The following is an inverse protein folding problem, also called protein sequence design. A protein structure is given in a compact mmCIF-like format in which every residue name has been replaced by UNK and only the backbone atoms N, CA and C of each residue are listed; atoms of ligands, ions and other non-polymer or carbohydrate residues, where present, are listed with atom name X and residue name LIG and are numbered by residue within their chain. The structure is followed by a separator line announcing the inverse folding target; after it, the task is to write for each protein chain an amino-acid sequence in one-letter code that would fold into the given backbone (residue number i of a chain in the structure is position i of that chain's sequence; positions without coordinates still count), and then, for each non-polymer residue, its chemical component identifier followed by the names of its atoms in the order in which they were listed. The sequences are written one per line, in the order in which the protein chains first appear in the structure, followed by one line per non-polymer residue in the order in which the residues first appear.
data_IF_189756447226
#
_entry.id   IF_189756447226
#
_cell.length_a   1.000
_cell.length_b   1.000
_cell.length_c   1.000
_cell.angle_alpha   90.00
_cell.angle_beta   90.00
_cell.angle_gamma   90.00
#
_symmetry.space_group_name_H-M   'P 1'
#
loop_
_entity.id
_entity.type
_entity.pdbx_description
1 polymer ?
#
# COMPACT_ATOMS: atom_id res chain seq x y z
N UNK A 1 21.15 -16.46 9.21
CA UNK A 1 19.76 -16.57 9.01
C UNK A 1 19.53 -15.30 8.37
N UNK A 2 19.15 -15.36 6.78
CA UNK A 2 18.65 -14.32 6.13
C UNK A 2 17.31 -13.97 6.30
N UNK A 3 17.46 -12.37 6.11
CA UNK A 3 15.66 -11.48 6.67
C UNK A 3 15.63 -11.57 5.00
N UNK A 4 14.04 -11.48 4.85
CA UNK A 4 13.49 -11.14 4.09
C UNK A 4 13.59 -9.00 3.35
N UNK A 5 13.82 -8.50 2.94
CA UNK A 5 13.19 -7.11 2.34
C UNK A 5 12.16 -7.32 1.52
N UNK A 6 11.20 -6.87 1.85
CA UNK A 6 9.93 -6.01 1.26
C UNK A 6 10.65 -4.65 0.69
N UNK A 7 10.48 -4.49 -0.68
CA UNK A 7 10.43 -2.93 -1.32
C UNK A 7 9.21 -2.58 -2.28
N UNK A 8 8.63 -1.73 -1.88
CA UNK A 8 7.05 -0.96 -2.59
C UNK A 8 7.74 0.52 -2.76
N UNK A 9 6.81 1.10 -3.45
CA UNK A 9 6.86 2.75 -3.56
C UNK A 9 5.34 3.20 -3.62
N UNK A 10 4.94 4.84 -3.20
CA UNK A 10 4.25 5.23 -3.85
C UNK A 10 4.04 5.81 -5.39
N UNK A 11 3.59 6.29 -5.90
CA UNK A 11 3.42 6.52 -6.95
C UNK A 11 2.15 7.85 -7.07
N UNK A 12 2.76 9.31 -7.48
CA UNK A 12 0.98 9.47 -7.65
C UNK A 12 1.10 9.91 -9.22
N UNK A 13 -0.29 10.02 -9.23
CA UNK A 13 -0.81 10.23 -11.05
C UNK A 13 0.73 11.53 -11.85
N UNK A 14 1.18 12.18 -11.05
CA UNK A 14 1.68 12.94 -11.71
C UNK A 14 3.31 11.93 -11.82
N UNK A 15 3.70 10.85 -11.58
CA UNK A 15 4.68 9.70 -11.36
C UNK A 15 5.62 10.16 -10.72
N UNK A 16 5.65 11.26 -9.75
CA UNK A 16 6.51 11.63 -8.66
C UNK A 16 6.50 9.76 -7.60
N UNK A 17 7.71 9.97 -7.08
CA UNK A 17 7.78 8.25 -6.53
C UNK A 17 8.07 8.81 -4.95
N UNK A 18 8.23 7.73 -3.79
CA UNK A 18 8.66 7.79 -2.77
C UNK A 18 8.54 6.25 -2.17
N UNK A 19 9.88 5.91 -2.23
CA UNK A 19 10.21 4.28 -1.97
C UNK A 19 10.00 4.25 -0.40
N UNK A 20 9.33 2.80 -0.14
CA UNK A 20 9.50 2.02 1.51
C UNK A 20 10.03 0.84 1.05
N UNK A 21 10.60 0.47 2.62
CA UNK A 21 11.29 -0.82 2.86
C UNK A 21 10.70 -1.57 4.00
N UNK A 22 10.48 -2.64 4.14
CA UNK A 22 10.54 -3.50 4.90
C UNK A 22 11.92 -4.61 5.41
N UNK A 23 12.00 -4.78 6.61
CA UNK A 23 13.08 -5.96 6.45
C UNK A 23 12.96 -6.83 7.47
N UNK A 24 11.92 -8.14 7.46
CA UNK A 24 11.84 -9.22 8.38
C UNK A 24 12.17 -10.04 8.96
N UNK A 25 12.13 -10.80 9.51
CA UNK A 25 12.90 -11.81 10.18
C UNK A 25 12.37 -13.39 9.24
N UNK A 26 13.25 -13.97 8.56
CA UNK A 26 12.40 -15.61 8.05
C UNK A 26 12.88 -16.63 9.11
N UNK A 27 12.19 -16.75 10.02
CA UNK A 27 12.72 -18.11 11.00
C UNK A 27 12.10 -19.03 10.33
N UNK A 28 10.47 -18.79 9.07
CA UNK A 28 10.46 -20.32 8.93
C UNK A 28 11.33 -20.56 7.43
N UNK A 29 12.55 -20.05 7.01
CA UNK A 29 13.25 -19.83 6.29
C UNK A 29 12.73 -19.94 4.33
N UNK A 30 12.09 -19.31 3.99
CA UNK A 30 10.84 -19.39 2.95
C UNK A 30 12.31 -19.07 2.16
N UNK A 31 11.88 -19.68 0.68
CA UNK A 31 12.54 -19.09 -0.87
C UNK A 31 11.99 -17.39 -1.21
N UNK A 32 12.76 -16.44 -1.83
CA UNK A 32 12.82 -15.30 -1.65
C UNK A 32 11.18 -15.42 -2.85
N UNK A 33 11.35 -16.23 -4.00
CA UNK A 33 10.40 -16.99 -5.36
C UNK A 33 9.14 -17.34 -4.24
N UNK A 34 8.98 -17.86 -3.44
CA UNK A 34 7.72 -18.84 -2.55
C UNK A 34 7.00 -17.21 -2.05
N UNK A 35 8.09 -16.65 -1.46
CA UNK A 35 7.82 -15.06 -0.79
C UNK A 35 7.22 -14.16 -2.01
N UNK A 36 7.62 -14.10 -3.24
CA UNK A 36 7.56 -13.22 -3.98
C UNK A 36 6.17 -13.66 -4.76
N UNK A 37 6.15 -14.92 -5.04
CA UNK A 37 4.66 -15.55 -5.49
C UNK A 37 3.44 -15.29 -5.05
N UNK A 38 3.78 -15.65 -3.63
CA UNK A 38 2.71 -15.22 -2.21
C UNK A 38 2.13 -13.74 -2.65
N UNK A 39 3.18 -12.74 -2.45
CA UNK A 39 2.92 -11.52 -2.22
C UNK A 39 2.25 -11.05 -3.46
N UNK A 40 2.90 -11.62 -4.76
CA UNK A 40 1.83 -11.28 -5.90
C UNK A 40 0.29 -11.71 -6.14
N UNK A 41 0.12 -12.96 -5.76
CA UNK A 41 -1.06 -13.58 -5.43
C UNK A 41 -2.09 -12.76 -4.65
N UNK A 42 -1.42 -11.91 -3.61
CA UNK A 42 -2.38 -11.30 -2.67
C UNK A 42 -2.39 -9.48 -2.79
N UNK A 43 -1.78 -9.37 -4.20
CA UNK A 43 -2.18 -8.19 -4.60
C UNK A 43 -2.96 -7.94 -5.50
N UNK A 44 -3.52 -6.46 -5.73
CA UNK A 44 -4.43 -6.08 -6.41
C UNK A 44 -3.57 -5.95 -7.63
N UNK A 45 -4.45 -6.80 -8.75
CA UNK A 45 -3.95 -6.81 -10.39
C UNK A 45 -2.48 -7.61 -9.76
N UNK A 46 -1.79 -8.27 -8.64
CA UNK A 46 -0.69 -8.81 -8.70
C UNK A 46 0.75 -7.43 -8.31
N UNK A 47 -0.09 -5.97 -8.30
CA UNK A 47 1.05 -5.03 -7.90
C UNK A 47 0.62 -4.03 -7.28
N UNK A 48 -0.69 -3.91 -6.91
CA UNK A 48 -0.95 -2.91 -6.13
C UNK A 48 -1.80 -3.22 -4.93
N UNK A 49 -1.56 -2.49 -3.49
CA UNK A 49 -2.16 -2.92 -2.17
C UNK A 49 -2.33 -1.81 -1.75
N UNK A 50 -2.84 -1.53 -0.49
CA UNK A 50 -2.58 -0.30 0.50
C UNK A 50 -2.21 -0.89 1.86
N UNK A 51 -1.25 0.26 1.73
CA UNK A 51 0.21 0.38 2.96
C UNK A 51 -0.75 0.38 4.46
N UNK A 52 -1.40 1.05 4.69
CA UNK A 52 -2.25 0.96 5.84
C UNK A 52 -2.84 -0.18 6.61
N UNK A 53 -3.29 -0.46 5.86
CA UNK A 53 -3.94 -2.10 5.96
C UNK A 53 -3.03 -3.78 6.09
N UNK A 54 -1.64 -3.05 5.75
CA UNK A 54 -0.93 -3.98 6.00
C UNK A 54 0.02 -3.54 7.29
N UNK A 55 0.25 -2.61 7.47
CA UNK A 55 0.62 -1.97 8.66
C UNK A 55 1.99 -1.85 8.23
N UNK A 56 2.00 -1.11 6.65
CA UNK A 56 3.86 -0.47 6.89
C UNK A 56 3.06 0.97 6.27
N UNK A 57 4.18 1.76 6.20
CA UNK A 57 4.34 3.13 6.21
C UNK A 57 3.77 3.62 4.39
N UNK A 58 2.80 4.37 4.87
CA UNK A 58 2.31 5.04 3.31
C UNK A 58 2.89 5.67 2.72
N UNK A 59 4.05 6.21 3.07
CA UNK A 59 5.36 6.43 2.22
C UNK A 59 4.59 8.19 1.24
N UNK A 60 3.42 8.49 1.20
CA UNK A 60 3.01 9.33 0.75
C UNK A 60 3.43 10.78 0.78
N UNK A 61 3.33 11.53 0.12
CA UNK A 61 4.03 13.20 0.36
C UNK A 61 3.59 14.00 1.69
N UNK A 62 4.69 14.73 1.70
CA UNK A 62 3.57 15.21 3.42
C UNK A 62 2.69 16.54 2.71
N UNK A 63 2.29 16.67 1.22
CA UNK A 63 1.43 17.86 1.44
C UNK A 63 0.61 16.71 0.10
N UNK A 64 -0.64 16.81 0.01
CA UNK A 64 -1.95 16.33 -0.09
C UNK A 64 -2.48 17.10 -1.44
N UNK A 65 -2.49 16.12 -2.83
CA UNK A 65 -2.73 16.91 -4.05
C UNK A 65 -3.62 15.88 -4.66
N UNK A 66 -4.20 16.86 -5.67
CA UNK A 66 -5.30 16.10 -6.50
C UNK A 66 -4.85 14.77 -7.27
N UNK A 67 -3.20 14.67 -7.52
CA UNK A 67 -2.84 13.52 -8.07
C UNK A 67 -2.76 12.34 -7.14
N UNK A 68 -3.00 12.31 -5.54
CA UNK A 68 -3.18 11.55 -4.55
C UNK A 68 -3.77 10.36 -4.56
N UNK A 69 -3.75 8.84 -4.58
CA UNK A 69 -4.35 8.31 -4.67
C UNK A 69 -4.33 7.25 -3.16
N UNK A 70 -4.87 6.14 -3.20
CA UNK A 70 -4.73 5.36 -1.72
C UNK A 70 -3.53 4.23 -2.02
N UNK A 71 -3.63 3.90 -3.41
CA UNK A 71 -2.64 2.79 -4.02
C UNK A 71 -0.77 3.07 -3.63
N UNK A 72 -0.68 1.93 -3.08
CA UNK A 72 0.88 1.31 -3.30
C UNK A 72 1.43 0.24 -4.63
N UNK A 73 2.47 -0.11 -4.89
CA UNK A 73 3.10 -0.48 -5.88
C UNK A 73 4.03 -1.50 -4.89
N UNK A 74 3.68 -2.65 -5.23
CA UNK A 74 4.82 -3.62 -5.12
C UNK A 74 6.20 -3.38 -6.16
N UNK A 75 7.43 -3.72 -5.41
CA UNK A 75 8.70 -3.75 -6.17
C UNK A 75 9.41 -4.67 -6.54
N UNK A 76 10.17 -5.12 -5.22
CA UNK A 76 10.42 -6.75 -4.97
C UNK A 76 10.21 -7.61 -3.59
N UNK A 77 11.29 -8.30 -3.43
CA UNK A 77 11.37 -8.97 -2.54
C UNK A 77 12.81 -9.70 -2.76
N UNK A 78 13.61 -9.73 -1.53
CA UNK A 78 14.95 -10.20 -1.77
C UNK A 78 15.49 -10.59 -0.21
N UNK A 79 16.39 -11.50 -0.58
CA UNK A 79 17.13 -12.00 0.60
C UNK A 79 17.80 -10.81 0.99
N UNK A 80 18.23 -10.56 2.38
CA UNK A 80 19.55 -9.94 2.81
C UNK A 80 19.93 -9.96 4.36
N UNK A 81 21.43 -9.93 5.01
CA UNK A 81 21.60 -9.97 5.83
C UNK A 81 21.43 -8.92 6.77
N UNK A 82 21.23 -7.83 6.27
CA UNK A 82 20.39 -6.29 6.68
C UNK A 82 19.85 -6.42 7.87
N UNK A 83 20.12 -5.14 9.35
CA UNK A 83 19.32 -5.72 10.37
C UNK A 83 17.54 -5.76 9.93
N UNK A 84 16.32 -6.11 10.92
CA UNK A 84 15.12 -5.88 10.81
C UNK A 84 15.09 -4.39 10.74
N UNK A 85 14.33 -3.99 9.96
CA UNK A 85 13.65 -2.69 9.93
C UNK A 85 12.31 -3.02 9.89
N UNK A 86 10.97 -2.56 10.55
CA UNK A 86 9.95 -2.88 10.38
C UNK A 86 9.04 -1.27 11.31
N UNK A 87 9.22 -0.27 10.94
CA UNK A 87 8.58 1.03 12.01
C UNK A 87 7.42 1.01 12.04
N UNK A 88 6.66 0.69 11.60
CA UNK A 88 5.13 0.68 11.87
C UNK A 88 4.62 -0.16 12.88
N UNK A 89 4.48 -1.56 13.22
CA UNK A 89 4.45 -2.46 14.19
C UNK A 89 5.20 -2.11 15.48
N UNK A 90 4.59 -1.84 16.57
CA UNK A 90 5.50 -1.40 17.60
C UNK A 90 5.94 -3.27 18.28
N UNK A 91 5.51 -4.18 17.66
CA UNK A 91 5.95 -5.35 17.92
C UNK A 91 6.48 -5.91 16.48
N UNK A 92 7.39 -6.97 17.19
CA UNK A 92 8.67 -7.46 15.69
C UNK A 92 7.69 -8.31 15.34
N UNK A 93 7.74 -8.58 13.75
CA UNK A 93 6.88 -9.91 13.00
C UNK A 93 7.86 -10.27 12.22
N UNK A 94 7.53 -11.84 12.17
CA UNK A 94 7.76 -12.54 10.85
C UNK A 94 7.43 -12.07 9.39
N UNK A 95 8.41 -12.58 8.35
CA UNK A 95 7.66 -13.08 7.37
C UNK A 95 6.16 -13.30 7.06
N UNK A 96 6.07 -14.65 7.80
CA UNK A 96 5.24 -15.48 8.40
C UNK A 96 4.18 -14.57 8.44
N UNK A 97 3.87 -13.78 9.44
CA UNK A 97 3.05 -12.88 10.24
C UNK A 97 2.65 -11.83 8.98
N UNK A 98 3.19 -10.81 8.14
CA UNK A 98 3.34 -9.76 7.15
C UNK A 98 2.46 -10.67 6.54
N UNK A 99 3.24 -11.70 5.52
CA UNK A 99 2.33 -12.35 4.65
C UNK A 99 0.27 -12.78 5.02
N UNK A 100 0.56 -12.99 6.13
CA UNK A 100 -0.81 -13.19 7.01
C UNK A 100 -1.58 -11.96 7.19
N UNK A 101 -1.25 -11.06 7.22
CA UNK A 101 -1.87 -9.68 7.38
C UNK A 101 -2.21 -8.94 5.73
N UNK A 102 -1.26 -9.41 4.79
CA UNK A 102 -1.59 -9.07 3.16
C UNK A 102 -2.99 -10.07 2.95
N UNK A 103 -3.28 -11.12 3.38
CA UNK A 103 -3.59 -12.31 3.17
C UNK A 103 -5.22 -12.35 3.87
N UNK A 104 -5.18 -11.16 4.86
CA UNK A 104 -6.54 -10.65 5.35
C UNK A 104 -6.57 -9.32 4.65
N UNK A 105 -5.72 -8.54 4.24
CA UNK A 105 -6.40 -7.56 3.62
C UNK A 105 -7.36 -8.08 1.93
N UNK A 106 -5.95 -8.84 1.58
CA UNK A 106 -6.89 -9.32 0.59
C UNK A 106 -8.27 -10.09 0.15
N UNK A 107 -8.46 -10.49 1.27
CA UNK A 107 -10.17 -11.20 1.93
C UNK A 107 -10.76 -10.11 1.93
N UNK A 108 -10.08 -9.05 3.20
CA UNK A 108 -11.64 -8.40 3.09
C UNK A 108 -11.33 -7.14 1.92
N UNK A 109 -10.82 -7.13 0.73
CA UNK A 109 -10.82 -6.64 0.02
C UNK A 109 -10.22 -4.98 0.27
N UNK A 110 -9.49 -4.49 -0.47
CA UNK A 110 -8.72 -3.23 -0.42
C UNK A 110 -9.27 -1.85 -0.16
N UNK A 111 -9.64 -1.19 1.35
CA UNK A 111 -10.70 -0.57 1.03
C UNK A 111 -10.31 0.85 1.10
N UNK A 112 -10.50 1.74 -0.29
CA UNK A 112 -9.31 2.86 -0.75
C UNK A 112 -9.65 4.51 0.69
N UNK A 113 -10.88 4.19 1.36
CA UNK A 113 -11.07 5.23 2.41
C UNK A 113 -10.37 5.16 3.79
N UNK A 114 -9.30 3.74 3.98
CA UNK A 114 -8.90 3.26 5.19
C UNK A 114 -7.68 3.74 5.08
N UNK A 115 -6.89 5.08 4.72
CA UNK A 115 -5.61 5.80 4.86
C UNK A 115 -5.58 6.77 5.46
N UNK A 116 -4.38 7.62 5.49
CA UNK A 116 -4.01 9.34 6.00
C UNK A 116 -5.41 9.85 6.19
N UNK A 117 -5.83 10.38 7.02
CA UNK A 117 -6.96 11.03 7.15
C UNK A 117 -7.06 12.50 6.22
N UNK A 118 -5.94 12.88 5.94
CA UNK A 118 -5.80 13.87 5.06
C UNK A 118 -5.92 13.81 3.47
N UNK A 119 -5.27 12.65 3.08
CA UNK A 119 -5.80 11.74 2.05
C UNK A 119 -7.27 11.58 1.70
N UNK A 120 -8.01 11.16 2.90
CA UNK A 120 -9.55 10.61 3.10
C UNK A 120 -10.11 11.92 2.97
N UNK A 121 -9.66 12.99 3.21
CA UNK A 121 -10.20 14.27 3.23
C UNK A 121 -10.51 15.11 1.97
N UNK A 122 -9.24 14.85 1.10
CA UNK A 122 -9.32 15.35 -0.13
C UNK A 122 -9.91 14.70 -1.23
N UNK A 123 -9.98 13.05 -0.85
CA UNK A 123 -10.86 12.25 -2.05
C UNK A 123 -12.46 12.55 -1.64
N UNK A 124 -12.49 12.82 -0.82
CA UNK A 124 -13.89 13.48 -0.41
C UNK A 124 -14.46 14.46 -0.67
N UNK A 125 -13.86 15.72 -0.89
CA UNK A 125 -13.88 16.97 -1.54
C UNK A 125 -13.98 17.28 -2.67
N UNK A 126 -12.77 15.66 -3.41
CA UNK A 126 -13.11 15.82 -5.05
C UNK A 126 -14.70 15.17 -5.77
N UNK A 127 -15.26 13.80 -5.04
CA UNK A 127 -16.09 13.24 -4.89
C UNK A 127 -17.59 14.51 -4.70
N UNK A 128 -17.49 15.04 -3.96
CA UNK A 128 -18.14 16.55 -3.69
C UNK A 128 -18.60 17.05 -4.97
N UNK A 129 -17.11 17.33 -5.27
CA UNK A 129 -17.24 18.79 -6.53
C UNK A 129 -17.66 17.64 -7.79
N UNK A 130 -16.98 17.13 -8.19
CA UNK A 130 -17.84 15.92 -8.97
C UNK A 130 -18.95 16.13 -8.91
N UNK A 131 -19.77 15.55 -8.56
CA UNK A 131 -20.91 15.58 -7.46
C UNK A 131 -21.67 16.77 -7.95
N UNK A 132 -21.35 17.72 -7.61
CA UNK A 132 -22.01 19.30 -7.70
C UNK A 132 -22.18 20.02 -9.54
N UNK A 133 -20.52 18.94 -10.08
CA UNK A 133 -20.67 19.55 -11.19
C UNK A 133 -21.80 18.42 -11.95
N UNK A 134 -21.91 17.53 -11.78
CA UNK A 134 -22.52 16.79 -12.52
C UNK A 134 -24.20 17.03 -12.32
N UNK A 135 -24.68 17.61 -11.14
CA UNK A 135 -25.97 17.87 -11.13
C UNK A 135 -26.20 19.16 -11.87
N UNK A 136 -25.39 19.78 -11.87
CA UNK A 136 -24.88 20.98 -12.75
C UNK A 136 -25.62 21.09 -13.97
N UNK A 137 -25.04 19.75 -14.50
CA UNK A 137 -25.02 19.38 -16.06
C UNK A 137 -26.50 18.71 -16.32
N UNK A 138 -27.14 18.03 -15.28
CA UNK A 138 -27.93 17.22 -15.55
C UNK A 138 -29.52 18.36 -15.72
N UNK A 139 -29.62 19.32 -15.27
CA UNK A 139 -30.27 20.58 -14.74
C UNK A 139 -30.18 21.48 -16.52
N UNK A 140 -29.64 20.69 -17.49
CA UNK A 140 -29.45 21.28 -18.84
C UNK A 140 -29.28 20.79 -20.07
N UNK A 141 -30.46 19.73 -20.23
CA UNK A 141 -30.86 19.01 -21.57
C UNK A 141 -32.41 19.71 -21.46
N UNK A 142 -32.40 20.62 -22.65
CA UNK A 142 -33.77 20.53 -24.03
C UNK A 142 -34.25 19.88 -24.22
#
# INVERSE_FOLDING_TARGET
MTNIRFVYMYRDASNYKQHGEVILPNETQRTVEEVDTQIRSLLSDGLFFIARQVQIEERFFAVVSEDDHPWHEYVSVEATADPTFDPVPEQKRNISNFLKELEQAHHTGWDETRVRDDLIQQIEKERQELKRWLDTRGDGTP
#
